data_IF_520454391503
#
_entry.id   IF_520454391503
#
_cell.length_a   1.000
_cell.length_b   1.000
_cell.length_c   1.000
_cell.angle_alpha   90.00
_cell.angle_beta   90.00
_cell.angle_gamma   90.00
#
_symmetry.space_group_name_H-M   'P 1'
#
loop_
_entity.id
_entity.type
_entity.pdbx_description
1 polymer ?
#
# COMPACT_ATOMS: atom_id res chain seq x y z
N UNK A 1 -4.97 -14.96 -15.08
CA UNK A 1 -5.55 -13.37 -14.82
C UNK A 1 -4.98 -12.63 -15.00
N UNK A 2 -5.58 -11.28 -15.41
CA UNK A 2 -4.44 -10.27 -15.39
C UNK A 2 -4.45 -9.29 -13.78
N UNK A 3 -5.55 -9.80 -12.85
CA UNK A 3 -4.87 -9.16 -11.33
C UNK A 3 -5.73 -10.12 -10.06
N UNK A 4 -5.22 -10.09 -9.60
CA UNK A 4 -5.76 -10.56 -7.72
C UNK A 4 -6.47 -9.70 -7.38
N UNK A 5 -6.44 -8.34 -7.20
CA UNK A 5 -7.16 -7.37 -7.22
C UNK A 5 -6.48 -5.79 -7.32
N UNK A 6 -6.92 -5.03 -8.33
CA UNK A 6 -6.46 -3.73 -8.56
C UNK A 6 -7.30 -2.62 -7.84
N UNK A 7 -7.89 -2.31 -6.48
CA UNK A 7 -8.17 -1.99 -5.43
C UNK A 7 -9.83 -1.87 -5.49
N UNK A 8 -10.36 -0.90 -4.84
CA UNK A 8 -11.80 -0.75 -4.96
C UNK A 8 -12.42 0.28 -6.22
N UNK A 9 -13.86 0.23 -6.32
CA UNK A 9 -14.44 1.47 -7.20
C UNK A 9 -13.90 2.51 -7.09
N UNK A 10 -13.45 3.25 -7.49
CA UNK A 10 -12.84 4.34 -7.19
C UNK A 10 -14.02 5.55 -7.75
N UNK A 11 -14.53 5.12 -9.10
CA UNK A 11 -15.20 5.90 -9.86
C UNK A 11 -16.57 5.98 -8.97
N UNK A 12 -17.24 4.88 -8.52
CA UNK A 12 -18.34 4.72 -7.60
C UNK A 12 -17.94 5.39 -6.52
N UNK A 13 -17.38 5.63 -5.47
CA UNK A 13 -16.25 6.16 -4.44
C UNK A 13 -16.70 7.92 -4.51
N UNK A 14 -16.24 8.22 -6.26
CA UNK A 14 -16.59 9.98 -6.53
C UNK A 14 -17.90 10.17 -6.65
N UNK A 15 -18.49 9.63 -7.53
CA UNK A 15 -19.64 9.60 -7.88
C UNK A 15 -20.91 9.69 -6.26
N UNK A 16 -20.88 8.51 -5.60
CA UNK A 16 -21.60 8.39 -4.37
C UNK A 16 -21.08 10.31 -3.26
N UNK A 17 -19.91 10.28 -3.57
CA UNK A 17 -19.41 11.71 -2.82
C UNK A 17 -20.41 12.76 -3.58
N UNK A 18 -20.33 13.00 -4.86
CA UNK A 18 -20.81 14.33 -5.52
C UNK A 18 -22.56 13.95 -5.16
N UNK A 19 -23.34 12.63 -4.83
CA UNK A 19 -24.38 12.28 -4.67
C UNK A 19 -25.03 12.99 -3.78
N UNK A 20 -24.01 12.71 -2.31
CA UNK A 20 -24.34 13.23 -0.83
C UNK A 20 -24.98 12.25 -0.45
N UNK A 21 -24.87 11.17 -1.06
CA UNK A 21 -25.73 9.50 0.11
C UNK A 21 -24.51 8.77 0.85
N UNK A 22 -23.52 8.91 1.08
CA UNK A 22 -22.82 8.57 1.81
C UNK A 22 -22.41 7.46 1.96
N UNK A 23 -22.58 6.90 0.86
CA UNK A 23 -21.79 5.22 0.38
C UNK A 23 -20.22 5.00 0.49
N UNK A 24 -19.58 5.93 -0.05
CA UNK A 24 -18.16 5.98 0.26
C UNK A 24 -17.93 6.11 1.64
N UNK A 25 -18.41 6.61 2.58
CA UNK A 25 -17.96 6.02 3.77
C UNK A 25 -18.37 4.93 4.47
N UNK A 26 -19.34 4.55 3.81
CA UNK A 26 -19.86 2.89 4.47
C UNK A 26 -19.05 1.77 3.58
N UNK A 27 -18.63 1.85 2.50
CA UNK A 27 -16.99 1.39 1.64
C UNK A 27 -15.94 1.12 2.95
N UNK A 28 -15.84 2.25 3.03
CA UNK A 28 -14.14 1.85 3.73
C UNK A 28 -14.41 1.33 5.08
N UNK A 29 -15.49 1.56 6.06
CA UNK A 29 -16.18 1.03 7.12
C UNK A 29 -15.82 -0.63 6.77
N UNK A 30 -16.73 -1.12 5.67
CA UNK A 30 -16.92 -2.61 5.28
C UNK A 30 -15.68 -2.91 5.27
N UNK A 31 -14.75 -2.40 3.88
CA UNK A 31 -13.44 -2.83 3.65
C UNK A 31 -12.26 -3.11 4.94
N UNK A 32 -12.68 -1.87 5.70
CA UNK A 32 -11.31 -1.97 7.19
C UNK A 32 -12.01 -2.90 8.04
N UNK A 33 -12.83 -3.04 8.13
CA UNK A 33 -13.92 -4.05 9.14
C UNK A 33 -13.60 -5.48 8.37
N UNK A 34 -13.07 -5.92 6.91
CA UNK A 34 -13.22 -7.15 6.51
C UNK A 34 -11.62 -7.32 6.55
N UNK A 35 -10.64 -6.21 6.19
CA UNK A 35 -9.69 -6.44 6.32
C UNK A 35 -9.09 -6.75 8.14
N UNK A 36 -9.83 -6.35 9.14
CA UNK A 36 -9.25 -6.28 10.18
C UNK A 36 -9.82 -8.11 10.56
N UNK A 37 -11.15 -8.28 10.15
CA UNK A 37 -11.36 -9.84 10.10
C UNK A 37 -10.48 -11.13 9.80
N UNK A 38 -10.07 -10.72 8.25
CA UNK A 38 -9.06 -11.49 7.69
C UNK A 38 -7.77 -11.35 8.83
N UNK A 39 -7.11 -10.57 9.34
CA UNK A 39 -5.83 -10.93 10.24
C UNK A 39 -6.18 -10.94 11.59
N UNK A 40 -7.63 -11.27 12.31
CA UNK A 40 -7.74 -11.87 13.25
C UNK A 40 -8.39 -13.19 13.17
N UNK A 41 -8.65 -13.59 11.92
CA UNK A 41 -9.53 -15.30 11.50
C UNK A 41 -8.49 -16.23 12.46
N UNK A 42 -9.33 -16.99 12.70
CA UNK A 42 -8.73 -18.08 13.61
C UNK A 42 -8.15 -19.41 13.26
N UNK A 43 -8.79 -19.18 11.40
CA UNK A 43 -7.83 -20.53 10.56
C UNK A 43 -6.94 -20.03 9.42
N UNK A 44 -5.96 -20.63 8.74
CA UNK A 44 -5.48 -19.73 7.90
C UNK A 44 -6.10 -19.01 7.11
N UNK A 45 -5.82 -17.82 6.61
CA UNK A 45 -5.96 -17.52 5.30
C UNK A 45 -5.15 -17.43 4.05
N UNK A 46 -5.34 -17.46 3.13
CA UNK A 46 -4.39 -18.08 1.89
C UNK A 46 -4.49 -16.95 1.00
N UNK A 47 -3.90 -15.81 0.72
CA UNK A 47 -3.85 -15.29 -0.54
C UNK A 47 -3.11 -15.22 -1.77
N UNK A 48 -3.79 -15.96 -2.74
CA UNK A 48 -2.47 -16.40 -3.87
C UNK A 48 -3.23 -15.32 -4.84
N UNK A 49 -1.94 -14.55 -4.92
CA UNK A 49 -1.86 -13.51 -6.02
C UNK A 49 -1.17 -13.62 -7.38
N UNK A 50 -1.65 -13.47 -8.07
CA UNK A 50 -1.24 -13.51 -9.56
C UNK A 50 -1.93 -11.87 -10.32
N UNK A 51 -1.04 -11.75 -10.63
CA UNK A 51 -1.27 -10.58 -11.81
C UNK A 51 -0.40 -8.82 -10.41
N UNK A 52 -1.98 -8.39 -10.78
CA UNK A 52 -1.54 -7.11 -9.91
C UNK A 52 -2.52 -7.45 -8.65
N UNK A 53 -1.75 -6.72 -7.69
CA UNK A 53 -2.45 -6.85 -6.38
C UNK A 53 -1.85 -5.32 -6.04
N UNK A 54 -2.99 -4.14 -5.86
CA UNK A 54 -2.83 -2.52 -5.47
C UNK A 54 -3.88 -1.92 -4.77
N UNK A 55 -3.83 -0.86 -4.34
CA UNK A 55 -4.47 -0.38 -3.29
C UNK A 55 -5.16 -1.33 -1.96
N UNK A 56 -6.22 -1.61 -1.92
CA UNK A 56 -7.22 -2.63 -1.55
C UNK A 56 -7.03 -3.99 -1.67
N UNK A 57 -6.59 -4.42 -2.66
CA UNK A 57 -5.62 -5.08 -2.90
C UNK A 57 -4.26 -5.78 -1.91
N UNK A 58 -4.19 -5.05 -1.79
CA UNK A 58 -2.72 -5.05 -0.59
C UNK A 58 -3.53 -5.26 0.25
N UNK A 59 -4.58 -4.64 1.11
CA UNK A 59 -5.04 -4.49 2.17
C UNK A 59 -5.82 -6.37 2.50
N UNK A 60 -6.20 -6.78 1.07
CA UNK A 60 -6.37 -8.07 1.30
C UNK A 60 -5.30 -9.11 1.60
N UNK A 61 -4.45 -8.50 1.04
CA UNK A 61 -3.37 -9.35 0.84
C UNK A 61 -2.22 -9.18 1.98
N UNK A 62 -2.15 -8.48 2.45
CA UNK A 62 -1.54 -7.94 3.90
C UNK A 62 -2.04 -8.19 5.72
N UNK A 63 -3.35 -8.09 5.29
CA UNK A 63 -4.52 -9.27 6.47
C UNK A 63 -3.80 -11.17 6.32
N UNK A 64 -3.98 -11.37 5.22
CA UNK A 64 -3.86 -12.78 5.04
C UNK A 64 -2.59 -13.56 5.94
N UNK A 65 -2.78 -14.32 6.47
CA UNK A 65 -1.96 -15.16 7.08
C UNK A 65 -0.61 -15.58 6.53
N UNK A 66 -0.96 -16.41 4.92
CA UNK A 66 -0.46 -16.69 4.47
C UNK A 66 -0.42 -16.00 2.83
N UNK A 67 1.06 -15.32 2.22
CA UNK A 67 0.98 -14.63 1.45
C UNK A 67 1.90 -14.87 -0.18
N UNK A 68 0.81 -15.97 -1.14
CA UNK A 68 1.47 -16.43 -1.92
C UNK A 68 1.67 -15.91 -3.18
N UNK A 69 2.61 -15.64 -3.82
CA UNK A 69 2.66 -15.13 -5.29
C UNK A 69 3.18 -15.34 -6.07
N UNK A 70 2.65 -15.08 -7.34
CA UNK A 70 3.44 -15.64 -8.63
C UNK A 70 5.05 -14.89 -9.56
N UNK A 71 5.18 -15.12 -10.32
CA UNK A 71 6.72 -14.83 -11.03
C UNK A 71 6.32 -13.55 -11.77
N UNK A 72 4.52 -13.56 -12.02
CA UNK A 72 3.71 -12.17 -12.62
C UNK A 72 3.48 -11.34 -12.00
N UNK A 73 3.44 -11.40 -10.42
CA UNK A 73 2.90 -10.19 -9.48
C UNK A 73 3.77 -9.14 -9.75
N UNK A 74 2.50 -8.45 -9.18
CA UNK A 74 2.72 -6.61 -9.14
C UNK A 74 1.83 -5.95 -8.75
N UNK A 75 2.92 -5.66 -7.07
CA UNK A 75 2.22 -5.29 -5.87
C UNK A 75 2.48 -3.55 -5.56
N UNK A 76 1.65 -2.79 -5.45
CA UNK A 76 2.45 -1.57 -4.88
C UNK A 76 1.02 -0.60 -4.17
N UNK A 77 1.03 0.33 -3.73
CA UNK A 77 -0.06 1.54 -3.19
C UNK A 77 0.15 2.33 -3.69
N UNK A 78 -0.50 2.99 -5.00
CA UNK A 78 -0.41 3.98 -6.42
C UNK A 78 -0.90 5.21 -5.45
N UNK A 79 -1.54 5.42 -4.25
CA UNK A 79 -2.61 6.23 -3.41
C UNK A 79 -2.09 7.61 -4.16
N UNK A 80 -0.84 7.70 -3.99
CA UNK A 80 -0.47 9.73 -4.07
C UNK A 80 -0.69 9.62 -6.00
N UNK A 81 -0.75 8.76 -6.87
CA UNK A 81 -1.07 9.65 -8.19
C UNK A 81 -2.10 9.66 -8.13
N UNK A 82 -3.62 9.41 -7.34
CA UNK A 82 -5.07 9.89 -7.44
C UNK A 82 -4.97 10.77 -6.71
N UNK A 83 -4.32 11.28 -5.58
CA UNK A 83 -4.65 12.16 -4.52
C UNK A 83 -4.97 11.47 -3.35
N UNK A 84 -4.68 10.97 -3.51
CA UNK A 84 -5.22 9.62 -1.79
C UNK A 84 -3.92 9.31 -1.30
N UNK A 85 -4.05 8.82 0.00
CA UNK A 85 -2.73 7.68 0.84
C UNK A 85 -2.82 6.67 1.22
N UNK A 86 -1.59 6.01 1.14
CA UNK A 86 -1.75 4.24 1.24
C UNK A 86 -2.56 4.25 2.55
N UNK A 87 -4.39 3.79 2.53
CA UNK A 87 -4.81 3.08 3.37
C UNK A 87 -5.28 1.39 3.60
N UNK A 88 -6.21 1.39 3.96
CA UNK A 88 -6.30 -0.56 4.40
C UNK A 88 -5.56 -1.08 5.03
N UNK A 89 -4.88 -0.18 6.34
CA UNK A 89 -3.77 -1.28 6.78
C UNK A 89 -2.55 -0.81 6.50
N UNK A 90 -2.08 0.45 5.43
CA UNK A 90 -0.78 0.70 4.72
C UNK A 90 -0.05 1.24 5.80
N UNK A 91 -0.89 2.25 6.72
CA UNK A 91 -0.42 2.63 8.08
C UNK A 91 0.10 1.73 8.83
N UNK A 92 -0.28 0.95 8.84
CA UNK A 92 0.44 -0.43 9.80
C UNK A 92 1.39 -1.39 9.17
N UNK A 93 1.30 -1.86 7.79
CA UNK A 93 2.64 -2.67 7.45
C UNK A 93 3.69 -1.73 6.74
N UNK A 94 3.51 -0.88 6.33
CA UNK A 94 4.77 0.03 5.19
C UNK A 94 5.44 0.47 6.57
N UNK A 95 5.06 1.29 7.41
CA UNK A 95 6.43 1.36 8.43
C UNK A 95 6.83 0.81 9.45
N UNK A 96 7.02 -0.71 9.09
CA UNK A 96 7.28 -2.00 9.60
C UNK A 96 8.03 -2.91 8.59
N UNK A 97 8.38 -2.08 7.76
CA UNK A 97 9.37 -2.34 6.40
C UNK A 97 10.61 -2.26 7.20
N UNK A 98 11.48 -2.92 6.59
CA UNK A 98 13.06 -2.79 6.68
C UNK A 98 13.43 -1.37 6.36
N UNK A 99 14.10 -0.18 7.53
CA UNK A 99 14.31 0.85 7.03
C UNK A 99 13.25 1.84 6.56
N UNK A 100 14.20 2.43 5.34
CA UNK A 100 12.65 3.43 4.72
C UNK A 100 12.07 2.67 3.73
N UNK A 101 11.81 1.34 3.44
CA UNK A 101 11.45 1.01 2.40
C UNK A 101 9.88 1.12 2.38
N UNK A 102 9.32 1.29 3.88
CA UNK A 102 7.94 1.50 3.24
C UNK A 102 7.81 3.61 3.29
N UNK A 103 8.25 4.14 3.48
CA UNK A 103 8.57 5.53 3.36
C UNK A 103 8.43 5.44 1.89
N UNK A 104 9.48 5.04 1.15
CA UNK A 104 9.67 4.76 -0.26
C UNK A 104 8.39 4.11 -0.82
N UNK A 105 7.84 3.13 -0.61
CA UNK A 105 7.13 2.94 -1.19
C UNK A 105 5.47 3.56 -1.64
N UNK A 106 5.12 3.30 0.11
CA UNK A 106 4.12 4.50 0.07
C UNK A 106 4.04 5.87 -0.67
N UNK A 107 5.07 6.77 -0.45
CA UNK A 107 5.31 8.12 -1.25
C UNK A 107 5.09 7.95 -2.82
N UNK A 108 6.11 7.21 -3.20
CA UNK A 108 6.24 6.99 -4.71
C UNK A 108 5.24 6.13 -5.95
N UNK A 109 4.22 5.06 -4.61
CA UNK A 109 3.49 4.37 -5.28
C UNK A 109 3.85 3.46 -6.26
N UNK A 110 5.45 3.26 -6.30
CA UNK A 110 6.17 2.40 -6.99
C UNK A 110 6.02 0.58 -6.92
N UNK A 111 5.62 0.03 -8.26
CA UNK A 111 4.82 -1.16 -8.21
C UNK A 111 6.49 -2.01 -8.02
N UNK A 112 6.01 -2.75 -7.06
CA UNK A 112 7.01 -3.81 -7.05
C UNK A 112 7.08 -5.50 -7.77
N UNK A 113 7.92 -6.18 -8.05
CA UNK A 113 7.82 -7.52 -8.73
C UNK A 113 7.91 -9.11 -7.21
N UNK A 114 8.18 -9.83 -7.81
CA UNK A 114 8.30 -10.60 -7.40
C UNK A 114 9.20 -10.80 -5.90
N UNK A 115 10.62 -10.90 -6.59
CA UNK A 115 11.57 -11.01 -5.71
C UNK A 115 11.62 -9.74 -4.22
N UNK A 116 10.74 -8.32 -4.91
CA UNK A 116 10.99 -7.60 -4.28
C UNK A 116 9.89 -7.40 -3.04
N UNK A 117 8.75 -8.53 -3.91
CA UNK A 117 7.78 -8.54 -2.12
C UNK A 117 8.31 -9.79 -1.36
N UNK A 118 9.05 -10.34 -1.96
CA UNK A 118 9.92 -11.71 -0.95
C UNK A 118 10.86 -10.82 -0.14
N UNK A 119 11.81 -9.61 -0.57
CA UNK A 119 12.42 -9.35 0.00
C UNK A 119 11.88 -8.53 1.07
N UNK A 120 11.17 -7.34 0.58
CA UNK A 120 10.64 -6.83 1.71
C UNK A 120 9.49 -7.50 2.84
N UNK A 121 9.08 -8.79 2.82
CA UNK A 121 8.56 -9.48 3.51
C UNK A 121 6.74 -9.20 3.30
N UNK A 122 6.88 -9.10 2.15
CA UNK A 122 5.34 -8.05 1.66
C UNK A 122 4.52 -9.57 1.14
N UNK A 123 5.55 -11.02 0.52
CA UNK A 123 5.07 -11.81 0.37
C UNK A 123 5.90 -12.85 1.14
N UNK A 124 5.31 -14.11 1.36
CA UNK A 124 6.08 -15.11 1.59
C UNK A 124 6.50 -16.69 1.10
N UNK A 125 5.95 -16.58 -0.38
CA UNK A 125 6.23 -17.67 -1.02
C UNK A 125 5.82 -17.08 -2.61
N UNK A 126 6.85 -17.72 -3.18
CA UNK A 126 6.68 -17.66 -4.92
C UNK A 126 6.67 -18.83 -5.32
N UNK A 127 5.01 -19.21 -6.08
CA UNK A 127 4.99 -20.20 -7.03
C UNK A 127 4.86 -19.67 -8.44
N UNK A 128 5.34 -21.24 -9.12
CA UNK A 128 4.92 -20.83 -10.86
C UNK A 128 3.58 -20.55 -10.71
N UNK A 129 3.34 -19.71 -11.76
CA UNK A 129 1.79 -18.97 -12.61
C UNK A 129 0.99 -20.60 -12.84
N UNK A 130 2.05 -21.19 -13.17
CA UNK A 130 1.15 -22.67 -14.19
C UNK A 130 0.55 -23.74 -13.10
N UNK A 131 1.57 -23.81 -11.34
CA UNK A 131 1.29 -24.22 -10.50
C UNK A 131 -0.76 -23.71 -9.86
N UNK A 132 -0.63 -22.31 -9.93
CA UNK A 132 -1.76 -21.84 -9.10
C UNK A 132 -2.90 -22.86 -9.57
N UNK A 133 -3.66 -23.28 -10.89
CA UNK A 133 -4.71 -23.98 -10.95
C UNK A 133 -4.68 -25.03 -10.54
N UNK A 134 -4.10 -26.00 -9.98
CA UNK A 134 -4.08 -27.04 -9.41
C UNK A 134 -3.55 -26.90 -8.23
N UNK A 135 -3.49 -25.62 -7.36
CA UNK A 135 -3.19 -25.63 -6.00
C UNK A 135 -4.79 -25.87 -5.33
N UNK A 136 -5.68 -25.52 -5.34
CA UNK A 136 -6.88 -26.13 -4.51
C UNK A 136 -6.93 -27.78 -5.04
N UNK A 137 -6.55 -28.25 -5.74
CA UNK A 137 -6.56 -30.22 -5.74
C UNK A 137 -5.35 -30.27 -4.77
N UNK A 138 -3.94 -29.87 -4.53
CA UNK A 138 -3.16 -30.27 -3.72
C UNK A 138 -3.47 -29.86 -2.30
N UNK A 139 -4.57 -29.02 -1.91
CA UNK A 139 -5.03 -28.42 -0.58
C UNK A 139 -6.16 -29.63 -0.22
N UNK A 140 -7.13 -30.11 -0.87
CA UNK A 140 -7.71 -31.13 -0.91
C UNK A 140 -7.11 -32.39 -1.25
N UNK A 141 -5.58 -32.70 -1.38
CA UNK A 141 -4.95 -34.05 -1.28
C UNK A 141 -4.55 -33.79 0.23
N UNK A 142 -4.10 -32.90 0.86
CA UNK A 142 -3.31 -32.84 2.20
C UNK A 142 -3.80 -33.53 3.23
N UNK A 143 -3.17 -34.43 3.81
CA UNK A 143 -3.19 -35.14 5.05
C UNK A 143 -3.41 -33.99 6.03
N UNK A 144 -4.20 -33.41 6.30
CA UNK A 144 -4.13 -32.58 7.77
C UNK A 144 -4.45 -32.88 8.83
N UNK A 145 -2.79 -32.77 9.34
CA UNK A 145 -2.83 -33.05 11.07
C UNK A 145 -3.71 -32.03 12.09
N UNK A 146 -3.06 -32.26 13.19
CA UNK A 146 -4.14 -31.31 13.94
C UNK A 146 -3.04 -29.69 14.19
N UNK A 147 -2.12 -29.64 13.48
CA UNK A 147 -1.61 -28.39 13.33
C UNK A 147 -1.60 -27.87 11.89
N UNK A 148 -2.71 -27.27 11.05
CA UNK A 148 -2.53 -27.05 10.07
C UNK A 148 -1.96 -26.29 9.15
N UNK A 149 -1.49 -25.03 9.99
CA UNK A 149 -0.26 -24.00 9.24
C UNK A 149 0.72 -24.39 9.04
N UNK A 150 1.40 -25.30 9.90
CA UNK A 150 2.49 -26.30 9.92
C UNK A 150 2.05 -27.37 8.28
N UNK A 151 1.39 -27.62 8.03
CA UNK A 151 0.84 -28.31 7.23
C UNK A 151 1.02 -27.89 5.64
N UNK A 152 0.58 -26.98 5.80
CA UNK A 152 0.59 -25.93 4.56
C UNK A 152 1.74 -24.99 3.85
N UNK A 153 2.67 -24.55 5.45
CA UNK A 153 3.81 -24.19 5.60
C UNK A 153 4.40 -25.33 4.28
N UNK A 154 4.43 -26.40 5.00
CA UNK A 154 5.22 -27.53 4.41
C UNK A 154 5.05 -27.75 2.70
N UNK A 155 3.53 -27.95 2.54
CA UNK A 155 3.25 -27.79 1.16
C UNK A 155 3.59 -26.53 0.16
N UNK A 156 3.61 -25.00 0.86
CA UNK A 156 4.04 -24.16 0.18
C UNK A 156 5.77 -24.05 0.01
N UNK A 157 6.14 -24.33 0.90
CA UNK A 157 7.57 -24.59 0.97
C UNK A 157 8.51 -25.52 0.02
N UNK A 158 7.12 -27.20 -0.51
CA UNK A 158 7.87 -27.80 -1.20
C UNK A 158 7.36 -27.14 -2.56
N UNK A 159 6.81 -26.58 -2.90
CA UNK A 159 6.23 -26.26 -4.01
C UNK A 159 6.69 -24.62 -4.98
N UNK A 160 7.24 -24.02 -3.87
CA UNK A 160 8.26 -22.73 -3.85
C UNK A 160 9.28 -22.55 -4.68
N UNK A 161 9.05 -21.78 -5.73
CA UNK A 161 10.19 -21.18 -6.91
C UNK A 161 11.36 -20.83 -6.21
N UNK A 162 12.51 -21.33 -7.00
CA UNK A 162 13.76 -21.17 -6.32
C UNK A 162 14.45 -19.97 -7.49
N UNK A 163 14.05 -19.78 -8.22
CA UNK A 163 13.95 -18.90 -9.70
C UNK A 163 13.69 -18.04 -9.43
N UNK A 164 14.00 -16.96 -9.06
CA UNK A 164 13.33 -15.44 -8.83
C UNK A 164 14.61 -14.46 -9.01
N UNK A 165 14.34 -13.66 -10.26
CA UNK A 165 14.68 -12.47 -10.39
C UNK A 165 16.18 -11.76 -9.28
N UNK A 166 17.23 -11.20 -9.52
CA UNK A 166 17.50 -10.42 -8.00
C UNK A 166 16.00 -9.13 -7.93
N UNK A 167 16.28 -8.77 -6.66
CA UNK A 167 15.43 -7.61 -6.22
C UNK A 167 16.05 -6.53 -6.79
N UNK A 168 15.63 -5.65 -6.98
CA UNK A 168 16.04 -3.90 -7.23
C UNK A 168 15.67 -3.25 -5.99
N UNK A 169 14.75 -3.56 -5.19
CA UNK A 169 14.77 -2.82 -3.59
C UNK A 169 15.91 -3.07 -3.11
N UNK A 170 16.53 -4.59 -3.38
CA UNK A 170 18.02 -4.87 -1.98
C UNK A 170 18.68 -4.11 -3.15
N UNK A 171 18.97 -4.24 -4.19
CA UNK A 171 20.20 -3.42 -4.89
C UNK A 171 20.02 -1.91 -4.46
N UNK A 172 19.38 -1.20 -4.11
CA UNK A 172 18.87 0.20 -4.06
C UNK A 172 18.75 0.55 -2.86
N UNK A 173 18.77 -0.73 -1.31
CA UNK A 173 18.38 -0.62 -0.32
C UNK A 173 19.29 0.90 0.65
N UNK A 174 20.39 0.91 0.14
CA UNK A 174 21.30 1.84 0.91
C UNK A 174 20.98 3.42 0.39
N UNK A 175 20.55 3.43 -0.68
CA UNK A 175 19.96 4.84 -1.28
C UNK A 175 18.33 5.16 -0.63
N UNK A 176 17.33 4.19 -0.54
CA UNK A 176 15.96 4.16 -0.28
C UNK A 176 16.47 4.51 0.82
N UNK A 177 16.99 3.97 2.19
CA UNK A 177 17.25 4.30 3.53
C UNK A 177 18.05 5.82 3.57
N UNK A 178 18.71 5.90 2.63
CA UNK A 178 19.47 7.28 2.64
C UNK A 178 18.47 8.50 2.42
N UNK A 179 17.92 8.45 1.46
CA UNK A 179 17.16 9.43 0.93
C UNK A 179 15.29 9.29 1.54
N UNK A 180 15.06 8.35 2.12
CA UNK A 180 13.83 8.29 2.76
C UNK A 180 13.64 8.08 4.06
N UNK A 181 14.86 7.94 4.86
CA UNK A 181 14.93 9.06 6.11
C UNK A 181 14.78 10.17 6.43
N UNK A 182 14.84 10.89 5.67
CA UNK A 182 14.65 11.98 6.01
C UNK A 182 13.29 12.82 6.28
N UNK A 183 13.22 13.37 7.25
CA UNK A 183 12.33 13.84 8.08
C UNK A 183 11.07 14.76 7.72
N UNK A 184 11.26 15.39 6.17
CA UNK A 184 10.00 15.90 5.33
C UNK A 184 10.17 15.39 3.65
N UNK A 185 8.91 15.87 3.09
CA UNK A 185 9.14 15.43 1.77
C UNK A 185 10.36 16.49 0.80
N UNK A 186 10.45 17.64 1.68
CA UNK A 186 11.12 18.88 0.97
C UNK A 186 12.40 18.10 1.19
N UNK A 187 12.99 17.95 1.73
CA UNK A 187 14.30 16.94 2.01
C UNK A 187 14.58 15.67 1.19
N UNK A 188 13.54 15.46 1.61
CA UNK A 188 13.42 13.71 0.47
C UNK A 188 13.89 14.29 -1.37
N UNK A 189 12.60 15.23 -1.20
CA UNK A 189 13.29 15.44 -2.33
C UNK A 189 14.31 16.32 -3.43
N UNK A 190 14.88 17.09 -2.29
CA UNK A 190 16.22 17.71 -2.00
C UNK A 190 17.26 16.64 -2.50
N UNK A 191 17.40 15.73 -1.11
CA UNK A 191 18.25 14.21 -1.49
C UNK A 191 18.14 14.01 -2.57
N UNK A 192 17.17 12.99 -3.03
CA UNK A 192 17.01 12.71 -4.48
C UNK A 192 17.82 13.45 -6.01
N UNK A 193 17.57 15.05 -5.48
CA UNK A 193 17.90 16.24 -6.90
C UNK A 193 19.50 15.88 -6.56
N UNK A 194 20.05 15.95 -5.56
CA UNK A 194 21.57 16.44 -5.21
C UNK A 194 21.80 14.41 -4.90
N UNK A 195 21.65 13.26 -5.68
CA UNK A 195 22.37 12.25 -5.48
C UNK A 195 23.20 12.07 -7.32
N UNK A 196 25.00 11.81 -6.43
CA UNK A 196 25.80 11.70 -7.06
C UNK A 196 26.51 10.50 -7.87
N UNK A 197 26.07 9.71 -6.75
CA UNK A 197 26.66 8.33 -7.06
C UNK A 197 26.11 7.54 -8.04
N UNK A 198 27.29 7.26 -9.30
CA UNK A 198 26.77 6.97 -10.67
C UNK A 198 25.94 5.29 -10.32
N UNK A 199 26.14 4.81 -9.14
CA UNK A 199 25.89 3.80 -9.23
C UNK A 199 23.23 4.09 -9.14
N UNK A 200 23.66 4.99 -8.36
CA UNK A 200 21.91 5.58 -7.62
C UNK A 200 21.37 6.77 -8.63
N UNK A 201 22.25 7.34 -9.86
CA UNK A 201 22.14 8.40 -9.77
C UNK A 201 20.67 8.19 -11.12
N UNK A 202 20.64 7.32 -11.53
CA UNK A 202 19.86 6.95 -12.70
C UNK A 202 18.25 6.76 -11.92
N UNK A 203 18.34 5.56 -10.75
CA UNK A 203 16.99 5.40 -10.27
C UNK A 203 16.53 6.57 -9.19
N UNK A 204 17.83 7.62 -8.86
CA UNK A 204 17.36 9.34 -7.91
C UNK A 204 16.79 9.92 -9.22
N UNK A 205 16.69 9.88 -10.23
CA UNK A 205 16.56 10.63 -11.38
C UNK A 205 14.86 10.31 -11.82
N UNK A 206 14.35 8.99 -11.88
CA UNK A 206 13.58 8.28 -11.82
C UNK A 206 12.77 8.42 -10.99
N UNK A 207 12.89 8.14 -9.98
CA UNK A 207 11.84 8.56 -8.75
C UNK A 207 11.84 9.68 -7.98
N UNK A 208 12.24 10.78 -8.43
CA UNK A 208 12.30 12.18 -8.47
C UNK A 208 11.35 12.80 -9.53
N UNK A 209 11.41 12.18 -10.74
CA UNK A 209 10.43 12.23 -11.68
C UNK A 209 8.98 11.23 -11.30
N UNK A 210 8.83 10.11 -10.56
CA UNK A 210 7.75 9.86 -9.89
C UNK A 210 7.31 10.83 -9.03
N UNK A 211 7.85 10.95 -7.94
CA UNK A 211 7.79 11.88 -6.74
C UNK A 211 6.94 13.12 -7.29
N UNK A 212 7.17 14.11 -8.51
CA UNK A 212 7.28 15.62 -8.92
C UNK A 212 5.60 14.88 -9.80
N UNK A 213 5.30 14.11 -10.08
CA UNK A 213 3.93 13.91 -10.53
C UNK A 213 2.47 13.40 -9.96
N UNK A 214 3.03 13.22 -8.41
CA UNK A 214 2.19 13.01 -7.65
C UNK A 214 1.56 14.23 -6.85
N UNK A 215 0.44 13.25 -5.92
CA UNK A 215 -0.28 14.96 -5.28
C UNK A 215 0.82 15.26 -4.15
N UNK A 216 1.25 17.18 -3.93
CA UNK A 216 2.25 16.95 -2.93
C UNK A 216 1.29 16.93 -1.31
N UNK A 217 0.59 17.03 -1.49
CA UNK A 217 -0.58 17.11 -0.40
C UNK A 217 -0.21 15.51 0.14
N UNK A 218 -0.75 14.60 -0.94
CA UNK A 218 -1.41 13.03 -0.29
C UNK A 218 0.26 12.61 -0.35
N UNK A 219 1.17 13.19 -0.48
CA UNK A 219 2.45 12.77 -0.42
C UNK A 219 3.06 13.51 1.13
N UNK A 220 2.86 14.58 1.41
CA UNK A 220 3.14 15.11 2.72
C UNK A 220 2.17 14.19 3.87
N UNK A 221 1.04 13.81 3.55
CA UNK A 221 0.22 13.36 4.60
C UNK A 221 0.53 11.92 5.03
N UNK A 222 1.22 10.95 3.74
CA UNK A 222 1.35 9.53 3.51
C UNK A 222 2.39 9.84 4.61
N UNK A 223 3.44 10.77 4.31
CA UNK A 223 4.99 10.29 5.20
C UNK A 223 4.89 10.52 7.12
N UNK A 224 3.40 11.95 7.13
CA UNK A 224 3.31 11.72 8.36
C UNK A 224 2.20 10.40 9.03
N UNK A 225 1.48 10.13 8.61
CA UNK A 225 0.59 8.60 8.31
C UNK A 225 1.51 7.58 8.38
N UNK A 226 2.61 6.85 7.88
CA UNK A 226 3.87 5.98 8.06
C UNK A 226 4.22 6.87 9.61
N UNK A 227 4.76 7.82 10.05
CA UNK A 227 4.99 8.18 10.98
C UNK A 227 4.54 8.09 12.06
N UNK A 228 3.29 7.96 12.17
CA UNK A 228 2.35 7.67 13.65
C UNK A 228 2.04 6.42 13.11
N UNK A 229 1.34 5.70 12.28
CA UNK A 229 1.75 4.23 11.98
C UNK A 229 2.33 3.58 12.70
N UNK A 230 3.68 3.79 12.56
CA UNK A 230 4.26 2.71 13.60
C UNK A 230 4.65 2.59 14.99
N UNK A 231 3.98 3.25 15.36
CA UNK A 231 3.73 3.50 16.83
C UNK A 231 2.35 2.67 17.66
N UNK A 232 1.46 2.50 16.40
CA UNK A 232 -0.17 2.03 16.69
C UNK A 232 -0.50 0.89 16.90
N UNK A 233 -1.36 0.35 17.26
CA UNK A 233 -1.71 -0.81 16.91
C UNK A 233 -2.66 -1.06 15.54
N UNK A 234 -2.61 -2.50 15.38
CA UNK A 234 -3.77 -2.22 13.85
C UNK A 234 -4.69 -1.40 14.14
N UNK A 235 -5.56 -1.79 14.61
CA UNK A 235 -6.68 -1.50 15.01
C UNK A 235 -6.89 0.44 14.87
N UNK A 236 -5.88 1.00 15.48
CA UNK A 236 -5.72 2.44 15.30
C UNK A 236 -5.01 2.92 14.22
N UNK A 237 -4.68 2.14 13.88
CA UNK A 237 -3.69 2.23 12.02
C UNK A 237 -5.34 2.55 11.04
N UNK A 238 -6.06 1.28 11.32
CA UNK A 238 -7.20 1.65 10.50
C UNK A 238 -8.38 2.60 10.92
N UNK A 239 -8.48 2.67 12.39
CA UNK A 239 -9.18 3.97 12.76
C UNK A 239 -8.75 5.31 12.51
N UNK A 240 -7.59 5.33 11.94
CA UNK A 240 -6.66 6.77 11.53
C UNK A 240 -6.91 6.78 10.11
N UNK A 241 -6.88 5.94 9.70
CA UNK A 241 -7.10 5.57 8.28
C UNK A 241 -8.50 6.45 8.19
N UNK A 242 -9.62 5.61 8.68
CA UNK A 242 -11.26 6.28 8.33
C UNK A 242 -10.71 7.69 8.77
N UNK A 243 -10.64 8.20 10.30
CA UNK A 243 -10.48 9.24 10.65
C UNK A 243 -10.01 10.73 9.34
N UNK A 244 -8.94 10.28 8.53
CA UNK A 244 -8.25 10.97 7.30
C UNK A 244 -9.61 10.96 6.47
N UNK A 245 -10.16 9.66 5.72
CA UNK A 245 -11.23 9.28 4.82
C UNK A 245 -12.54 10.33 5.15
N UNK A 246 -12.58 10.54 6.07
CA UNK A 246 -14.02 11.63 6.97
C UNK A 246 -13.62 12.75 6.46
N UNK A 247 -12.87 12.79 6.10
CA UNK A 247 -12.11 14.42 6.03
C UNK A 247 -11.56 14.75 4.37
N UNK A 248 -10.74 13.69 3.61
CA UNK A 248 -10.52 13.37 2.50
C UNK A 248 -11.21 13.69 1.40
N UNK A 249 -12.28 13.67 0.82
CA UNK A 249 -13.06 13.71 -0.11
C UNK A 249 -13.40 15.31 0.16
N UNK A 250 -13.45 16.08 0.92
CA UNK A 250 -13.54 17.29 0.92
C UNK A 250 -12.40 18.32 0.94
N UNK A 251 -11.45 17.93 1.56
CA UNK A 251 -10.58 18.52 1.73
C UNK A 251 -8.86 18.54 1.18
N UNK A 252 -8.87 16.99 0.65
CA UNK A 252 -7.58 16.19 -0.09
C UNK A 252 -8.11 16.80 -1.60
N UNK A 253 -6.38 15.60 -2.43
CA UNK A 253 -6.86 15.66 -3.90
C UNK A 253 -7.86 14.67 -4.34
N UNK A 254 -7.93 13.57 -3.98
CA UNK A 254 -8.73 12.55 -4.56
C UNK A 254 -9.85 12.69 -5.23
N UNK A 255 -10.70 13.52 -5.08
CA UNK A 255 -11.72 14.19 -6.22
C UNK A 255 -11.20 14.50 -7.44
N UNK A 256 -10.15 15.07 -7.44
CA UNK A 256 -9.61 15.77 -8.55
C UNK A 256 -8.63 14.71 -9.70
N UNK A 257 -7.99 13.81 -8.82
CA UNK A 257 -7.03 12.76 -9.28
C UNK A 257 -7.88 11.96 -10.04
N UNK A 258 -9.24 10.94 -9.27
CA UNK A 258 -10.29 10.45 -9.88
C UNK A 258 -10.94 11.45 -11.13
N UNK A 259 -11.13 12.57 -10.98
CA UNK A 259 -11.72 13.29 -12.16
C UNK A 259 -10.39 13.08 -13.33
N UNK A 260 -9.13 13.45 -13.23
CA UNK A 260 -8.33 13.24 -14.07
C UNK A 260 -7.83 12.36 -14.72
N UNK A 261 -7.90 11.00 -13.87
CA UNK A 261 -7.28 9.90 -14.32
C UNK A 261 -8.64 8.95 -14.93
N UNK A 262 -9.87 8.95 -14.17
CA UNK A 262 -11.02 7.72 -14.59
C UNK A 262 -12.12 8.61 -15.01
N UNK A 263 -12.72 9.85 -15.01
CA UNK A 263 -13.67 10.02 -15.54
C UNK A 263 -13.57 10.86 -16.65
N UNK A 264 -12.48 12.18 -16.76
CA UNK A 264 -12.25 12.69 -18.08
C UNK A 264 -10.93 12.24 -18.99
N UNK A 265 -10.13 11.44 -18.16
CA UNK A 265 -9.23 10.67 -18.56
C UNK A 265 -7.92 11.76 -19.05
N UNK A 266 -8.05 12.90 -18.83
CA UNK A 266 -6.68 14.15 -19.26
C UNK A 266 -5.74 14.12 -18.82
N UNK A 267 -6.08 12.96 -17.86
CA UNK A 267 -4.53 13.16 -17.15
C UNK A 267 -3.42 13.70 -16.65
N UNK A 268 -4.23 14.77 -16.39
CA UNK A 268 -3.69 16.19 -16.13
C UNK A 268 -4.56 16.82 -14.80
N UNK A 269 -4.13 16.12 -13.34
CA UNK A 269 -4.43 16.46 -12.06
C UNK A 269 -3.70 17.94 -11.90
N UNK A 270 -5.00 19.14 -11.55
CA UNK A 270 -4.58 19.83 -10.89
C UNK A 270 -4.54 20.05 -9.48
N UNK A 271 -3.73 19.24 -9.06
CA UNK A 271 -3.13 19.29 -7.25
C UNK A 271 -3.41 20.60 -6.64
N UNK A 272 -4.02 20.37 -5.04
CA UNK A 272 -4.03 21.90 -4.50
C UNK A 272 -3.31 21.18 -2.83
N UNK A 273 -2.23 22.04 -2.79
CA UNK A 273 -1.42 23.29 -3.49
C UNK A 273 -0.77 22.19 -4.67
N UNK A 274 -0.45 23.06 -5.55
CA UNK A 274 -0.07 22.63 -7.12
C UNK A 274 1.81 22.24 -7.12
N UNK A 275 2.15 22.29 -6.01
CA UNK A 275 4.07 22.35 -5.65
C UNK A 275 3.80 21.93 -4.48
N UNK A 276 5.21 20.98 -3.97
CA UNK A 276 5.73 21.12 -2.53
C UNK A 276 5.65 22.19 -1.66
N UNK A 277 6.46 22.94 -2.60
CA UNK A 277 6.85 24.05 -1.79
C UNK A 277 5.80 24.85 -1.38
N UNK A 278 4.66 25.04 -1.86
CA UNK A 278 3.29 25.56 -1.61
C UNK A 278 2.32 24.87 -0.58
N UNK A 279 2.68 23.32 0.03
CA UNK A 279 2.01 23.06 1.16
C UNK A 279 2.26 23.39 2.28
N UNK A 280 1.45 23.84 2.86
CA UNK A 280 1.39 24.31 4.43
C UNK A 280 1.60 23.01 5.24
N UNK A 281 2.75 22.77 6.16
CA UNK A 281 2.81 22.25 7.44
C UNK A 281 1.29 22.01 8.19
N UNK A 282 0.63 23.26 8.44
CA UNK A 282 -0.27 23.34 9.49
C UNK A 282 -1.47 22.31 8.65
N UNK A 283 -1.90 22.54 7.45
CA UNK A 283 -2.92 21.88 6.82
C UNK A 283 -2.74 20.13 6.67
N UNK A 284 -1.39 20.01 6.69
CA UNK A 284 -1.03 18.49 7.10
C UNK A 284 -1.48 17.92 7.53
N UNK A 285 -1.06 18.77 9.07
CA UNK A 285 -1.55 18.42 10.59
C UNK A 285 -2.99 18.32 10.92
N UNK A 286 -3.99 19.25 10.32
CA UNK A 286 -5.44 19.07 10.39
C UNK A 286 -5.47 18.06 10.12
N UNK A 287 -5.16 17.25 8.77
CA UNK A 287 -6.08 15.85 8.75
C UNK A 287 -5.77 15.26 10.15
N UNK A 288 -4.63 15.05 11.06
CA UNK A 288 -4.30 14.10 11.89
C UNK A 288 -5.33 14.46 13.29
N UNK A 289 -5.60 16.04 13.39
CA UNK A 289 -5.90 16.94 14.58
C UNK A 289 -7.56 15.77 14.83
N UNK A 290 -7.71 15.77 16.21
CA UNK A 290 -8.92 15.17 17.11
C UNK A 290 -8.62 13.76 17.02
N UNK A 291 -7.89 13.45 16.16
CA UNK A 291 -7.85 11.49 16.54
C UNK A 291 -7.08 11.43 17.69
N UNK A 292 -7.27 10.00 18.45
CA UNK A 292 -7.35 9.74 19.83
C UNK A 292 -6.95 8.07 19.64
N UNK A 293 -5.45 8.11 19.67
CA UNK A 293 -5.83 6.21 19.86
C UNK A 293 -6.37 5.54 20.82
N UNK A 294 -6.57 4.33 20.94
CA UNK A 294 -7.53 3.35 21.84
C UNK A 294 -8.45 3.69 21.86
N UNK A 295 -9.33 4.41 21.32
CA UNK A 295 -10.88 4.90 21.04
C UNK A 295 -11.59 3.63 20.08
N UNK A 296 -10.94 2.62 19.00
CA UNK A 296 -11.37 1.39 18.40
C UNK A 296 -11.86 0.90 18.96
N UNK A 297 -11.15 0.54 20.24
CA UNK A 297 -11.92 -0.80 21.62
C UNK A 297 -13.25 -0.56 21.71
N UNK A 298 -13.63 0.55 21.94
CA UNK A 298 -14.81 1.01 22.57
C UNK A 298 -15.86 0.76 21.66
N UNK A 299 -16.09 0.32 20.35
CA UNK A 299 -16.72 0.93 19.05
C UNK A 299 -17.09 -0.49 18.32
N UNK A 300 -16.69 -1.56 19.17
CA UNK A 300 -16.28 -3.12 17.87
C UNK A 300 -17.95 -3.99 18.67
#
# INVERSE_FOLDING_TARGET
>A
EKAFCAGGDIRGLYDSYLAGDGMYMTFFREEYALDQLIHAYPKPVLALMDGFVLGGGMGLAQAASHRVITERVKMGMPETGIGYFPDVGGSYFLPRLEGAIGQYLGVTGTHIRAADALYCGLADHCLGSELIGEFDQALNQLDWSAEPVKDLDQLLNKRASQKIPGSEIKAMRSAIDHHFSQPDMHRIRASLAAEECPAFQDWAERTLAAIDAKSPLAMCVTLELLRQGRELTLADCFALELHLDSQWFADGDIMEGVRALIVDKDKNPHWNPPTLAEVDPARVAAFFAGFEPGQAAERA
#
